data_IF_049451075183
#
_entry.id   IF_049451075183
#
_cell.length_a   1.000
_cell.length_b   1.000
_cell.length_c   1.000
_cell.angle_alpha   90.00
_cell.angle_beta   90.00
_cell.angle_gamma   90.00
#
_symmetry.space_group_name_H-M   'P 1'
#
loop_
_entity.id
_entity.type
_entity.pdbx_description
1 polymer ?
#
# COMPACT_ATOMS: atom_id res chain seq x y z
N UNK A 1 10.67 0.43 -1.21
CA UNK A 1 9.47 -0.05 -0.35
C UNK A 1 9.10 0.83 0.48
N UNK A 2 7.51 1.07 0.59
CA UNK A 2 6.36 2.10 1.60
C UNK A 2 7.39 1.87 3.02
N UNK A 3 7.19 0.31 3.53
CA UNK A 3 7.42 0.20 5.04
C UNK A 3 9.10 0.78 5.04
N UNK A 4 10.49 0.01 4.28
CA UNK A 4 11.60 0.59 4.71
C UNK A 4 11.91 2.03 4.65
N UNK A 5 11.21 2.72 3.65
CA UNK A 5 11.21 4.53 3.82
C UNK A 5 10.44 4.77 5.13
N UNK A 6 9.67 4.30 5.25
CA UNK A 6 8.93 4.52 6.89
C UNK A 6 10.00 4.80 7.89
N UNK A 7 9.97 3.04 8.42
CA UNK A 7 11.04 3.02 9.12
C UNK A 7 12.65 3.80 9.27
N UNK A 8 13.00 4.00 7.91
CA UNK A 8 14.35 5.15 7.81
C UNK A 8 13.44 6.28 8.56
N UNK A 9 12.79 6.85 7.87
CA UNK A 9 11.99 8.55 8.09
C UNK A 9 11.89 8.45 9.51
N UNK A 10 10.90 7.28 10.25
CA UNK A 10 10.11 7.63 11.54
C UNK A 10 11.16 6.88 12.66
N UNK A 11 11.89 6.15 12.19
CA UNK A 11 12.44 4.96 13.44
C UNK A 11 11.24 3.84 13.79
N UNK A 12 10.13 3.75 13.09
CA UNK A 12 9.40 2.84 13.74
C UNK A 12 8.89 1.58 12.53
N UNK A 13 8.98 0.65 13.08
CA UNK A 13 8.72 -0.77 12.80
C UNK A 13 7.39 -1.20 12.45
N UNK A 14 6.24 -0.93 11.07
CA UNK A 14 5.21 -0.92 11.20
C UNK A 14 4.96 -2.44 10.12
N UNK A 15 3.93 -3.05 10.77
CA UNK A 15 3.79 -4.18 9.40
C UNK A 15 2.12 -3.27 8.73
N UNK A 16 2.51 -3.41 6.97
CA UNK A 16 1.36 -2.65 6.43
C UNK A 16 0.76 -4.22 5.89
N UNK A 17 -0.58 -3.52 5.41
CA UNK A 17 -1.82 -4.17 5.21
C UNK A 17 -1.50 -4.36 3.22
N UNK A 18 -1.20 -5.37 2.97
CA UNK A 18 -0.96 -6.18 1.58
C UNK A 18 -2.51 -5.91 1.08
N UNK A 19 -3.03 -6.75 2.11
CA UNK A 19 -4.83 -6.90 1.88
C UNK A 19 -5.33 -5.53 1.30
N UNK A 20 -4.66 -4.26 2.38
CA UNK A 20 -5.75 -3.17 1.83
C UNK A 20 -5.13 -2.67 0.42
N UNK A 21 -3.84 -3.06 -0.55
CA UNK A 21 -3.63 -2.57 -2.00
C UNK A 21 -4.70 -3.77 -3.29
N UNK A 22 -4.45 -4.73 -2.59
CA UNK A 22 -5.37 -5.79 -3.23
C UNK A 22 -6.98 -4.88 -3.43
N UNK A 23 -7.74 -4.89 -1.85
CA UNK A 23 -9.17 -4.57 -2.12
C UNK A 23 -9.05 -2.98 -2.71
N UNK A 24 -8.55 -2.10 -2.42
CA UNK A 24 -8.49 -0.83 -3.15
C UNK A 24 -7.75 -0.30 -3.99
N UNK A 25 -7.04 -0.42 -4.44
CA UNK A 25 -5.96 0.03 -5.42
C UNK A 25 -6.66 -0.42 -7.11
N UNK A 26 -7.81 -0.72 -6.94
CA UNK A 26 -8.54 -0.88 -8.53
C UNK A 26 -8.33 0.11 -9.25
N UNK A 27 -8.91 1.13 -8.89
CA UNK A 27 -8.82 2.23 -9.40
C UNK A 27 -7.71 2.79 -10.10
N UNK A 28 -6.67 2.86 -9.06
CA UNK A 28 -5.21 3.06 -10.00
C UNK A 28 -4.40 1.70 -10.98
N UNK A 29 -5.37 0.81 -11.00
CA UNK A 29 -5.31 -0.21 -12.47
C UNK A 29 -4.62 -1.66 -11.78
N UNK A 30 -4.64 -2.02 -10.83
CA UNK A 30 -3.98 -2.73 -10.00
C UNK A 30 -5.33 -3.93 -10.14
N UNK A 31 -5.14 -5.35 -10.05
CA UNK A 31 -6.42 -6.46 -10.11
C UNK A 31 -6.08 -7.39 -9.34
N UNK A 32 -6.36 -6.98 -8.20
CA UNK A 32 -6.09 -8.00 -7.00
C UNK A 32 -5.02 -9.05 -6.94
N UNK A 33 -5.97 -9.74 -6.62
CA UNK A 33 -5.11 -11.31 -7.11
C UNK A 33 -4.49 -11.88 -8.30
N UNK A 34 -5.05 -11.27 -9.35
CA UNK A 34 -4.83 -11.42 -10.98
C UNK A 34 -3.52 -10.20 -11.60
N UNK A 35 -2.80 -9.61 -10.11
CA UNK A 35 -1.96 -8.68 -10.23
C UNK A 35 -1.64 -7.40 -9.86
N UNK A 36 -0.64 -6.56 -10.27
CA UNK A 36 -0.68 -5.19 -9.86
C UNK A 36 0.51 -5.07 -10.46
N UNK A 37 1.09 -3.25 -10.51
CA UNK A 37 1.93 -2.46 -10.44
C UNK A 37 2.31 -1.76 -8.83
N UNK A 38 3.41 -1.65 -8.75
CA UNK A 38 3.65 -0.95 -7.29
C UNK A 38 3.71 0.60 -7.10
N UNK A 39 3.76 0.70 -8.94
CA UNK A 39 3.70 2.10 -9.14
C UNK A 39 2.17 2.39 -8.71
N UNK A 40 1.21 1.65 -9.36
CA UNK A 40 -0.04 2.04 -8.77
C UNK A 40 -0.64 2.12 -7.52
N UNK A 41 0.01 0.82 -6.85
CA UNK A 41 0.26 0.45 -5.51
C UNK A 41 0.54 2.30 -4.85
N UNK A 42 1.62 2.53 -5.29
CA UNK A 42 2.18 4.43 -4.85
C UNK A 42 1.35 5.28 -4.93
N UNK A 43 0.68 5.34 -6.17
CA UNK A 43 -0.38 6.10 -6.28
C UNK A 43 -1.74 6.15 -5.45
N UNK A 44 -1.92 4.55 -5.35
CA UNK A 44 -3.26 4.39 -4.58
C UNK A 44 -2.82 5.55 -2.86
N UNK A 45 -1.81 4.93 -2.45
CA UNK A 45 -1.20 5.23 -1.07
C UNK A 45 -1.32 6.71 -0.89
N UNK A 46 -0.93 7.78 -2.30
CA UNK A 46 -0.64 8.86 -2.10
C UNK A 46 -1.93 9.95 -2.27
N UNK A 47 -2.68 9.38 -3.19
CA UNK A 47 -4.47 9.85 -3.17
C UNK A 47 -5.02 9.98 -1.93
N UNK A 48 -4.97 8.55 -1.26
CA UNK A 48 -5.85 8.19 -0.21
C UNK A 48 -4.67 8.59 0.94
N UNK A 49 -3.89 9.15 1.07
CA UNK A 49 -3.19 9.78 1.90
C UNK A 49 -3.05 8.67 3.34
N UNK A 50 -2.52 7.11 3.09
CA UNK A 50 -2.35 6.25 3.83
C UNK A 50 -2.17 5.17 2.96
N UNK A 51 -2.03 4.03 4.21
CA UNK A 51 -2.31 2.86 3.92
C UNK A 51 -1.97 1.95 5.29
N UNK A 52 -3.27 0.89 5.99
CA UNK A 52 -3.95 0.90 6.99
C UNK A 52 -2.76 -0.15 7.21
N UNK A 53 -2.44 -0.57 8.51
CA UNK A 53 -1.45 -1.37 9.27
C UNK A 53 -2.13 -3.12 9.09
N UNK A 54 -1.40 -3.98 8.71
CA UNK A 54 -1.47 -5.40 9.06
C UNK A 54 -2.18 -5.77 10.06
N UNK A 55 -2.26 -5.30 10.96
CA UNK A 55 -3.21 -5.79 12.27
C UNK A 55 -4.16 -5.39 12.08
N UNK A 56 -4.34 -4.44 11.48
CA UNK A 56 -6.29 -3.68 11.51
C UNK A 56 -6.65 -3.87 9.93
N UNK A 57 -5.74 -4.49 9.09
CA UNK A 57 -6.27 -4.86 7.81
C UNK A 57 -5.71 -6.26 7.39
N UNK A 58 -5.62 -7.27 8.01
CA UNK A 58 -4.99 -8.74 7.80
C UNK A 58 -5.71 -9.09 6.42
N UNK A 59 -4.09 -9.42 5.91
CA UNK A 59 -4.08 -10.41 4.59
C UNK A 59 -5.46 -11.88 4.51
N UNK A 60 -5.77 -11.84 3.43
CA UNK A 60 -6.75 -13.34 3.74
C UNK A 60 -6.86 -13.88 2.53
N UNK A 61 -5.21 -13.64 1.54
CA UNK A 61 -5.12 -14.52 0.11
C UNK A 61 -5.77 -14.35 -0.81
N UNK A 62 -6.60 -13.38 -0.47
CA UNK A 62 -8.19 -13.92 -1.56
C UNK A 62 -8.70 -11.81 -1.75
N UNK A 63 -9.24 -11.86 -3.04
CA UNK A 63 -10.08 -10.63 -3.24
C UNK A 63 -10.94 -10.33 -2.22
N UNK A 64 -10.67 -9.49 -1.90
CA UNK A 64 -11.96 -9.03 -0.98
C UNK A 64 -12.94 -8.19 -1.87
N UNK A 65 -14.26 -8.50 -1.30
CA UNK A 65 -15.76 -7.77 -1.75
C UNK A 65 -15.98 -6.75 -1.92
N UNK A 66 -14.94 -6.22 -0.98
CA UNK A 66 -14.85 -4.44 -1.12
C UNK A 66 -13.74 -3.56 -0.17
N UNK A 67 -13.49 -2.89 -0.43
CA UNK A 67 -12.45 -1.84 -0.05
C UNK A 67 -13.45 -1.51 1.33
N UNK A 68 -11.83 -2.10 2.43
CA UNK A 68 -12.41 -1.56 4.14
C UNK A 68 -11.58 -0.58 4.66
N UNK A 69 -10.97 0.07 3.76
CA UNK A 69 -9.70 1.19 4.61
C UNK A 69 -10.43 2.28 4.94
N UNK A 70 -9.61 2.70 6.89
CA UNK A 70 -9.97 3.14 7.84
C UNK A 70 -8.93 4.25 7.63
N UNK A 71 -9.37 5.42 7.96
CA UNK A 71 -8.13 6.81 7.96
C UNK A 71 -7.65 6.68 9.44
N UNK A 72 -8.18 6.20 10.35
CA UNK A 72 -7.59 5.51 11.76
C UNK A 72 -6.68 4.64 12.00
N UNK A 73 -6.86 3.70 10.84
CA UNK A 73 -5.76 2.54 11.27
C UNK A 73 -4.74 2.73 10.18
N UNK A 74 -4.21 3.86 9.55
CA UNK A 74 -2.95 4.53 8.60
C UNK A 74 -1.82 4.61 9.52
N UNK A 75 -0.96 3.55 8.96
CA UNK A 75 -0.12 2.79 9.59
C UNK A 75 1.29 3.54 8.47
N UNK A 76 1.16 3.96 7.41
CA UNK A 76 2.18 4.78 6.89
C UNK A 76 1.44 5.55 5.86
N UNK A 77 2.54 6.69 5.17
CA UNK A 77 1.97 7.55 3.88
C UNK A 77 3.00 7.70 3.14
N UNK A 78 2.98 7.83 1.68
CA UNK A 78 3.96 7.95 0.61
C UNK A 78 3.12 9.08 -0.21
N UNK A 79 3.63 9.82 0.18
CA UNK A 79 3.81 11.31 -1.16
C UNK A 79 4.13 11.40 -1.89
N UNK A 80 4.89 10.24 -2.64
CA UNK A 80 5.50 10.02 -4.45
C UNK A 80 6.43 9.48 -4.26
N UNK A 81 6.96 8.46 -5.28
CA UNK A 81 7.76 7.10 -5.59
C UNK A 81 8.71 8.32 -6.76
N UNK A 82 9.63 7.32 -7.06
CA UNK A 82 11.12 7.36 -8.08
C UNK A 82 11.35 6.40 -8.58
N UNK A 83 11.38 6.16 -9.84
CA UNK A 83 11.94 5.31 -10.71
C UNK A 83 13.29 5.11 -11.11
N UNK A 84 14.42 3.78 -10.58
CA UNK A 84 15.55 4.20 -10.55
C UNK A 84 15.70 4.19 -12.17
N UNK A 85 16.98 4.45 -12.70
CA UNK A 85 17.09 4.42 -13.98
C UNK A 85 17.47 3.03 -14.63
N UNK A 86 17.34 2.45 -15.71
CA UNK A 86 17.24 1.12 -15.87
C UNK A 86 19.20 0.83 -16.65
N UNK A 87 19.45 -0.23 -15.69
CA UNK A 87 20.83 -0.26 -15.83
C UNK A 87 21.91 -0.04 -15.30
N UNK A 88 22.91 -0.16 -14.28
CA UNK A 88 23.67 0.20 -13.39
C UNK A 88 25.02 -1.21 -14.13
#
# INVERSE_FOLDING_TARGET
>A
SVLGQHMKKTGKSVSLSEQNLVDCSGAEGNMGCDGGLMVQAFLYINQFKGIDTDASYPYTAEDGDRCLIKKANVGATCPGYVDIPTGD
#
